data_IF_361418552738
#
_entry.id   IF_361418552738
#
_cell.length_a   1.000
_cell.length_b   1.000
_cell.length_c   1.000
_cell.angle_alpha   90.00
_cell.angle_beta   90.00
_cell.angle_gamma   90.00
#
_symmetry.space_group_name_H-M   'P 1'
#
loop_
_entity.id
_entity.type
_entity.pdbx_description
1 polymer ?
#
# COMPACT_ATOMS: atom_id res chain seq x y z
N UNK A 1 14.92 -9.13 7.54
CA UNK A 1 15.16 -9.60 5.90
C UNK A 1 15.24 -10.35 5.32
N UNK A 2 15.54 -9.83 3.76
CA UNK A 2 15.84 -11.07 2.96
C UNK A 2 17.25 -11.75 3.06
N UNK A 3 17.84 -12.88 2.84
CA UNK A 3 18.43 -13.84 3.45
C UNK A 3 20.08 -13.09 2.51
N UNK A 4 19.35 -12.74 1.43
CA UNK A 4 21.04 -12.13 0.40
C UNK A 4 20.06 -10.48 -0.33
N UNK A 5 19.76 -9.16 0.26
CA UNK A 5 19.25 -8.33 -0.45
C UNK A 5 19.73 -7.92 -1.51
N UNK A 6 18.55 -8.29 -2.62
CA UNK A 6 18.85 -7.49 -3.97
C UNK A 6 18.46 -6.19 -3.96
N UNK A 7 19.11 -5.26 -5.67
CA UNK A 7 18.27 -3.90 -5.57
C UNK A 7 17.28 -3.72 -5.29
N UNK A 8 16.64 -2.59 -5.16
CA UNK A 8 15.05 -2.21 -4.52
C UNK A 8 14.43 -3.00 -3.55
N UNK A 9 15.14 -3.61 -2.81
CA UNK A 9 14.89 -4.72 -1.22
C UNK A 9 14.77 -3.37 -0.38
N UNK A 10 15.28 -2.08 -0.11
CA UNK A 10 14.60 -1.50 0.15
C UNK A 10 14.04 0.02 -0.54
N UNK A 11 12.86 0.65 0.41
CA UNK A 11 12.42 1.78 -0.33
C UNK A 11 13.24 3.24 -0.13
N UNK A 12 13.43 4.21 -1.73
CA UNK A 12 13.96 5.07 -1.67
C UNK A 12 14.03 6.09 -0.48
N UNK A 13 12.97 6.02 0.36
CA UNK A 13 12.84 7.18 1.83
C UNK A 13 13.62 6.36 2.80
N UNK A 14 14.13 5.09 2.57
CA UNK A 14 13.74 4.47 4.06
C UNK A 14 14.74 5.22 5.41
N UNK A 15 16.07 5.90 5.21
CA UNK A 15 16.86 7.12 5.58
C UNK A 15 14.99 8.23 6.62
N UNK A 16 14.66 8.21 5.71
CA UNK A 16 13.68 8.99 6.85
C UNK A 16 12.55 8.36 7.98
N UNK A 17 12.65 7.19 7.83
CA UNK A 17 12.09 6.31 9.46
C UNK A 17 10.70 6.89 9.10
N UNK A 18 10.01 7.79 10.27
CA UNK A 18 9.47 8.04 11.12
C UNK A 18 9.02 9.64 9.96
N UNK A 19 9.92 10.45 9.33
CA UNK A 19 9.50 11.35 8.93
C UNK A 19 8.64 11.54 7.45
N UNK A 20 8.69 9.81 6.73
CA UNK A 20 8.74 9.68 5.11
C UNK A 20 7.34 10.12 4.91
N UNK A 21 6.21 10.45 5.75
CA UNK A 21 4.89 11.00 5.25
C UNK A 21 4.98 12.63 5.23
N UNK A 22 6.41 13.23 5.44
CA UNK A 22 6.98 14.43 4.88
C UNK A 22 6.61 14.58 3.13
N UNK A 23 7.35 13.54 2.86
CA UNK A 23 7.35 13.31 0.99
C UNK A 23 5.78 13.36 0.69
N UNK A 24 4.74 13.99 0.74
CA UNK A 24 3.35 13.97 0.72
C UNK A 24 2.96 15.54 1.05
N UNK A 25 3.91 15.84 1.66
CA UNK A 25 3.59 17.23 2.09
C UNK A 25 3.38 18.59 1.00
N UNK A 26 4.28 18.08 -0.18
CA UNK A 26 4.02 19.64 -0.83
C UNK A 26 2.85 19.26 -1.80
N UNK A 27 2.31 18.27 -1.88
CA UNK A 27 0.98 18.08 -2.69
C UNK A 27 -0.29 18.50 -1.78
N UNK A 28 -0.08 18.16 -0.67
CA UNK A 28 -1.35 18.29 0.22
C UNK A 28 -1.48 20.07 0.25
N UNK A 29 0.01 20.39 0.39
CA UNK A 29 0.10 21.66 0.47
C UNK A 29 -0.87 22.30 -0.33
N UNK A 30 -0.04 22.24 -1.76
CA UNK A 30 -0.91 22.32 -3.26
C UNK A 30 -2.43 22.52 -3.09
N UNK A 31 -3.30 21.47 -2.73
CA UNK A 31 -3.99 20.84 -2.16
C UNK A 31 -4.99 21.88 -1.25
N UNK A 32 -4.43 22.47 -0.43
CA UNK A 32 -5.12 23.71 0.37
C UNK A 32 -4.81 24.84 -0.30
N UNK A 33 -4.08 25.00 -0.76
CA UNK A 33 -3.36 26.38 -1.86
C UNK A 33 -4.43 26.62 -2.77
N UNK A 34 -4.73 25.19 -3.39
CA UNK A 34 -6.10 25.46 -4.67
C UNK A 34 -7.19 25.34 -3.70
N UNK A 35 -7.84 25.16 -2.68
CA UNK A 35 -8.84 25.40 -2.09
C UNK A 35 -9.09 26.76 -1.61
N UNK A 36 -8.22 27.30 -0.92
CA UNK A 36 -7.95 28.52 -0.32
C UNK A 36 -8.17 29.69 -1.65
N UNK A 37 -7.28 29.84 -2.53
CA UNK A 37 -7.38 30.37 -4.04
C UNK A 37 -8.97 30.66 -4.70
N UNK A 38 -9.01 29.28 -4.95
CA UNK A 38 -10.28 28.97 -6.11
C UNK A 38 -11.59 28.67 -5.85
N UNK A 39 -11.77 28.11 -4.20
CA UNK A 39 -12.19 27.99 -3.46
C UNK A 39 -13.09 26.80 -3.99
N UNK A 40 -13.88 25.38 -3.04
CA UNK A 40 -14.83 24.65 -3.15
C UNK A 40 -15.31 24.30 -4.30
N UNK A 41 -15.89 25.00 -4.78
CA UNK A 41 -16.46 24.37 -6.19
C UNK A 41 -15.72 24.04 -7.72
N UNK A 42 -14.76 24.97 -7.39
CA UNK A 42 -13.28 24.66 -8.86
C UNK A 42 -12.86 23.89 -8.69
N UNK A 43 -12.41 23.72 -7.20
CA UNK A 43 -10.87 22.57 -7.31
C UNK A 43 -11.57 21.65 -7.67
N UNK A 44 -10.04 20.70 -8.32
CA UNK A 44 -10.19 19.18 -8.75
C UNK A 44 -10.57 17.86 -7.33
N UNK A 45 -12.07 17.81 -7.34
CA UNK A 45 -12.37 17.17 -5.75
C UNK A 45 -11.43 15.10 -5.97
N UNK A 46 -11.21 15.66 -7.15
CA UNK A 46 -9.99 14.02 -7.26
C UNK A 46 -9.10 14.28 -6.66
N UNK A 47 -8.45 15.37 -7.16
CA UNK A 47 -7.19 15.29 -6.24
C UNK A 47 -7.03 15.81 -5.16
N UNK A 48 -8.13 16.26 -4.63
CA UNK A 48 -8.35 16.35 -3.00
C UNK A 48 -9.23 15.21 -2.59
N UNK A 49 -9.22 14.56 -3.54
CA UNK A 49 -9.77 13.01 -2.37
C UNK A 49 -8.78 12.35 -2.32
N UNK A 50 -7.51 12.44 -2.87
CA UNK A 50 -6.30 11.16 -2.34
C UNK A 50 -6.07 11.36 -0.99
N UNK A 51 -5.74 12.68 -0.57
CA UNK A 51 -5.74 12.60 1.00
C UNK A 51 -6.17 11.79 2.00
N UNK A 52 -7.59 11.84 1.57
CA UNK A 52 -8.35 11.25 2.29
C UNK A 52 -8.49 9.68 2.32
N UNK A 53 -8.60 9.61 1.33
CA UNK A 53 -8.31 8.24 0.33
C UNK A 53 -7.29 7.32 1.14
N UNK A 54 -6.19 7.99 1.50
CA UNK A 54 -4.73 7.86 1.63
C UNK A 54 -4.96 7.43 3.55
N UNK A 55 -5.74 8.21 3.77
CA UNK A 55 -5.64 8.10 5.40
C UNK A 55 -6.66 6.79 6.02
N UNK A 56 -7.68 6.64 4.62
CA UNK A 56 -8.77 5.69 4.62
C UNK A 56 -8.39 4.29 4.19
N UNK A 57 -7.13 4.39 3.73
CA UNK A 57 -6.46 3.23 3.74
C UNK A 57 -5.18 2.81 4.54
N UNK A 58 -5.11 3.64 5.39
CA UNK A 58 -4.09 3.36 6.16
C UNK A 58 -4.94 3.14 7.73
N UNK A 59 -6.13 3.17 8.09
CA UNK A 59 -7.10 3.01 8.80
C UNK A 59 -7.38 1.69 8.80
N UNK A 60 -8.28 1.19 7.71
CA UNK A 60 -8.60 0.10 6.94
C UNK A 60 -7.29 -1.15 7.11
N UNK A 61 -6.03 -0.57 6.92
CA UNK A 61 -5.20 -1.97 6.82
C UNK A 61 -4.75 -1.87 8.58
N UNK A 62 -4.53 -0.90 9.13
CA UNK A 62 -4.28 -0.86 10.89
C UNK A 62 -5.51 -1.53 11.46
N UNK A 63 -6.84 -1.58 11.14
CA UNK A 63 -8.14 -2.44 11.20
C UNK A 63 -7.95 -3.52 11.18
N UNK A 64 -7.54 -4.06 10.29
CA UNK A 64 -7.49 -5.50 9.95
C UNK A 64 -6.45 -6.40 10.52
N UNK A 65 -4.89 -5.41 10.71
CA UNK A 65 -3.96 -6.17 11.66
C UNK A 65 -4.80 -6.17 12.94
N UNK A 66 -5.30 -5.61 13.49
CA UNK A 66 -5.29 -5.44 14.63
C UNK A 66 -6.65 -6.95 15.05
N UNK A 67 -7.67 -7.06 13.82
CA UNK A 67 -8.44 -7.97 13.64
C UNK A 67 -7.73 -9.37 14.00
N UNK A 68 -6.49 -9.62 12.58
CA UNK A 68 -5.97 -10.52 12.43
C UNK A 68 -4.98 -10.81 13.87
N UNK A 69 -4.56 -9.77 14.77
CA UNK A 69 -3.64 -10.25 15.66
C UNK A 69 -4.69 -10.54 17.32
N UNK A 70 -6.06 -10.30 17.30
CA UNK A 70 -6.56 -10.77 18.20
C UNK A 70 -7.05 -12.09 17.83
N UNK A 71 -7.73 -12.30 16.68
CA UNK A 71 -7.80 -13.78 16.28
C UNK A 71 -7.17 -14.61 16.20
N UNK A 72 -5.46 -14.01 15.95
CA UNK A 72 -4.84 -15.21 16.40
C UNK A 72 -4.38 -15.19 18.08
N UNK A 73 -4.60 -14.10 18.73
CA UNK A 73 -4.51 -14.56 20.04
C UNK A 73 -5.69 -15.11 21.13
N UNK A 74 -6.40 -15.56 20.31
CA UNK A 74 -7.96 -15.68 20.92
C UNK A 74 -7.79 -17.20 20.45
N UNK A 75 -8.15 -17.57 19.05
CA UNK A 75 -8.17 -18.35 18.00
C UNK A 75 -7.51 -19.82 18.60
N UNK A 76 -8.61 -21.02 18.84
CA UNK A 76 -8.22 -22.22 18.63
C UNK A 76 -7.87 -22.43 17.62
N UNK A 77 -7.88 -21.96 16.31
CA UNK A 77 -7.55 -22.64 15.17
C UNK A 77 -6.10 -22.02 14.11
N UNK A 78 -5.29 -21.96 14.78
CA UNK A 78 -3.54 -21.83 14.78
C UNK A 78 -3.58 -23.27 14.38
N UNK A 79 -2.90 -22.66 13.33
CA UNK A 79 -2.12 -24.05 12.66
C UNK A 79 -0.63 -24.21 12.96
N UNK A 80 -0.27 -23.05 13.72
CA UNK A 80 1.50 -23.05 14.53
C UNK A 80 0.76 -21.91 15.81
N UNK A 81 1.21 -22.82 17.00
CA UNK A 81 0.98 -22.44 18.17
C UNK A 81 2.04 -21.67 19.02
N UNK A 82 2.22 -20.54 17.78
CA UNK A 82 3.25 -19.40 18.39
C UNK A 82 2.96 -18.02 18.22
N UNK A 83 3.04 -17.33 19.08
CA UNK A 83 2.54 -16.08 19.26
C UNK A 83 3.84 -15.01 18.01
N UNK A 84 2.99 -14.20 18.04
CA UNK A 84 4.01 -12.67 17.22
C UNK A 84 5.21 -12.32 17.97
N UNK A 85 6.11 -12.07 17.13
CA UNK A 85 7.46 -11.71 17.99
C UNK A 85 7.93 -10.88 17.54
N UNK A 86 8.85 -9.72 18.01
CA UNK A 86 9.31 -8.77 17.65
C UNK A 86 9.75 -8.34 17.14
N UNK A 87 10.83 -9.25 16.33
CA UNK A 87 11.08 -9.55 14.77
C UNK A 87 10.48 -9.53 14.00
N UNK A 88 9.21 -10.02 14.06
CA UNK A 88 8.20 -10.38 13.18
C UNK A 88 7.51 -8.34 12.84
N UNK A 89 7.19 -8.11 14.12
CA UNK A 89 6.67 -6.77 14.19
C UNK A 89 7.68 -5.61 13.99
N UNK A 90 8.86 -5.44 13.79
CA UNK A 90 9.56 -4.93 13.34
C UNK A 90 10.05 -5.30 12.00
N UNK A 91 10.27 -6.19 11.17
CA UNK A 91 10.23 -6.73 10.05
C UNK A 91 9.23 -5.77 8.76
N UNK A 92 7.26 -5.94 9.94
CA UNK A 92 6.37 -5.85 8.94
C UNK A 92 5.97 -4.10 9.44
N UNK A 93 6.06 -3.64 9.63
CA UNK A 93 6.42 -1.99 10.46
C UNK A 93 6.40 -0.92 9.64
N UNK A 94 6.80 -1.20 8.13
CA UNK A 94 7.35 -0.32 7.30
C UNK A 94 5.92 -0.92 5.76
N UNK A 95 5.32 -1.59 6.41
CA UNK A 95 3.76 -1.97 5.60
C UNK A 95 3.36 -0.50 4.53
N UNK A 96 3.64 0.75 5.33
CA UNK A 96 2.32 1.78 5.01
C UNK A 96 3.14 2.39 3.84
N UNK A 97 4.41 2.34 3.38
CA UNK A 97 5.60 2.64 2.42
C UNK A 97 4.65 2.32 1.46
N UNK A 98 3.78 1.43 1.05
CA UNK A 98 3.15 0.93 -0.39
C UNK A 98 2.06 2.17 -0.55
N UNK A 99 1.24 2.51 0.67
CA UNK A 99 0.59 3.53 0.88
C UNK A 99 1.34 5.18 0.49
N UNK A 100 2.13 5.33 0.84
CA UNK A 100 2.80 6.47 0.27
C UNK A 100 3.72 6.36 -1.02
N UNK A 101 3.52 5.68 -1.63
CA UNK A 101 3.93 5.32 -3.04
C UNK A 101 2.78 5.35 -3.88
N UNK A 102 1.39 4.61 -3.11
CA UNK A 102 0.69 4.61 -4.23
C UNK A 102 0.05 6.26 -4.41
N UNK A 103 0.20 6.96 -2.99
CA UNK A 103 -0.48 8.41 -2.50
C UNK A 103 0.57 9.60 -4.09
N UNK A 104 1.81 8.88 -3.89
CA UNK A 104 2.58 9.98 -4.99
C UNK A 104 2.25 9.34 -6.38
N UNK A 105 1.70 8.22 -6.66
CA UNK A 105 1.38 7.77 -7.98
C UNK A 105 0.61 8.44 -8.55
N UNK A 106 -0.90 8.50 -7.34
CA UNK A 106 -2.34 8.97 -7.68
C UNK A 106 -2.20 10.42 -7.91
N UNK A 107 -1.04 11.32 -6.97
CA UNK A 107 -0.66 12.85 -7.35
C UNK A 107 -0.02 13.15 -8.46
N UNK A 108 0.70 12.20 -9.13
CA UNK A 108 1.19 12.67 -10.10
C UNK A 108 0.38 12.27 -11.57
N UNK A 109 -0.57 11.15 -11.08
CA UNK A 109 -1.23 10.74 -11.92
C UNK A 109 -2.56 11.84 -11.95
N UNK A 110 -2.95 12.65 -10.70
CA UNK A 110 -3.62 13.90 -11.05
C UNK A 110 -3.30 15.19 -11.46
N UNK A 111 -1.92 15.72 -11.63
CA UNK A 111 -1.10 16.31 -11.78
C UNK A 111 -0.59 16.32 -13.48
N UNK A 112 -0.56 15.13 -14.45
CA UNK A 112 0.44 14.79 -15.47
C UNK A 112 -0.41 13.92 -16.05
N UNK A 113 -1.13 12.83 -15.68
CA UNK A 113 -1.67 12.41 -16.86
C UNK A 113 -2.84 12.65 -17.25
N UNK A 114 -3.39 13.16 -18.77
CA UNK A 114 -4.17 13.53 -19.75
C UNK A 114 -5.44 12.57 -19.05
N UNK A 115 -6.23 13.76 -18.67
CA UNK A 115 -7.66 12.91 -18.19
C UNK A 115 -7.86 12.74 -16.68
N UNK A 116 -6.98 13.11 -16.45
CA UNK A 116 -6.52 12.47 -14.67
C UNK A 116 -7.32 13.82 -13.74
N UNK A 117 -7.28 14.75 -14.58
CA UNK A 117 -8.29 15.98 -13.88
C UNK A 117 -9.43 16.04 -13.48
N UNK A 118 -10.36 16.45 -12.57
CA UNK A 118 -11.71 16.11 -12.66
C UNK A 118 -12.42 15.37 -12.57
N UNK A 119 -11.79 14.46 -11.99
CA UNK A 119 -12.38 12.67 -12.34
C UNK A 119 -13.81 13.15 -11.26
N UNK A 120 -14.68 12.35 -12.46
CA UNK A 120 -16.25 11.77 -11.32
C UNK A 120 -15.74 11.19 -9.99
N UNK A 121 -16.05 11.35 -8.90
CA UNK A 121 -15.99 10.84 -7.61
C UNK A 121 -16.82 9.61 -7.36
N UNK A 122 -17.54 8.95 -8.52
CA UNK A 122 -18.13 7.86 -8.30
C UNK A 122 -18.89 7.99 -10.07
N UNK A 123 -17.89 6.56 -10.71
CA UNK A 123 -18.52 6.14 -12.32
C UNK A 123 -19.18 4.53 -12.07
N UNK A 124 -19.96 4.01 -12.16
CA UNK A 124 -20.05 2.79 -11.88
C UNK A 124 -19.62 1.94 -13.01
N UNK A 125 -19.78 2.24 -14.40
CA UNK A 125 -18.93 1.34 -15.74
C UNK A 125 -17.23 1.41 -15.26
N UNK A 126 -16.93 2.55 -14.81
CA UNK A 126 -15.60 2.43 -14.74
C UNK A 126 -14.82 1.61 -13.20
N UNK A 127 -16.04 1.23 -12.09
CA UNK A 127 -16.06 0.41 -11.24
C UNK A 127 -16.04 -1.25 -12.03
N UNK A 128 -16.78 -1.66 -12.74
CA UNK A 128 -16.65 -2.14 -13.27
C UNK A 128 -15.36 -2.88 -14.28
N UNK A 129 -15.35 -1.97 -15.10
CA UNK A 129 -14.17 -2.12 -16.05
C UNK A 129 -12.66 -2.21 -14.85
N UNK A 130 -12.43 -1.35 -14.02
CA UNK A 130 -11.56 -1.48 -12.98
C UNK A 130 -11.59 -3.13 -11.72
N UNK A 131 -13.05 -3.72 -12.01
CA UNK A 131 -12.80 -5.01 -11.04
C UNK A 131 -12.20 -6.61 -12.48
N UNK A 132 -12.82 -6.24 -13.84
CA UNK A 132 -12.42 -6.45 -14.75
C UNK A 132 -10.96 -6.82 -14.96
N UNK A 133 -10.22 -5.59 -14.95
CA UNK A 133 -8.99 -5.19 -15.21
C UNK A 133 -8.04 -6.11 -13.62
N UNK A 134 -8.92 -5.62 -12.97
CA UNK A 134 -8.33 -6.67 -11.35
C UNK A 134 -8.74 -8.37 -11.85
N UNK A 135 -9.43 -8.58 -11.72
CA UNK A 135 -9.81 -10.54 -11.67
C UNK A 135 -9.17 -11.06 -13.19
N UNK A 136 -8.76 -10.21 -14.41
CA UNK A 136 -8.09 -10.69 -15.20
C UNK A 136 -6.87 -10.41 -15.30
N UNK A 137 -6.54 -9.65 -16.04
CA UNK A 137 -4.66 -9.02 -16.00
C UNK A 137 -4.00 -9.10 -14.96
N UNK A 138 -4.68 -8.10 -13.72
CA UNK A 138 -3.72 -8.06 -12.91
C UNK A 138 -3.26 -9.35 -11.71
N UNK A 139 -4.51 -9.97 -11.44
CA UNK A 139 -4.54 -11.25 -11.12
C UNK A 139 -3.68 -12.78 -12.10
N UNK A 140 -3.25 -12.67 -13.02
CA UNK A 140 -3.03 -13.32 -14.07
C UNK A 140 -1.35 -12.69 -13.91
N UNK A 141 -1.05 -11.84 -13.68
CA UNK A 141 0.30 -11.08 -13.79
C UNK A 141 0.85 -11.28 -12.42
N UNK A 142 0.08 -10.94 -11.29
CA UNK A 142 0.58 -11.18 -9.83
C UNK A 142 0.76 -13.21 -9.97
N UNK A 143 -0.16 -14.03 -10.42
CA UNK A 143 0.26 -15.34 -10.60
C UNK A 143 1.49 -15.58 -10.55
N UNK A 144 1.67 -15.04 -11.92
CA UNK A 144 3.06 -15.45 -12.44
C UNK A 144 4.40 -14.77 -11.88
N UNK A 145 4.18 -13.25 -11.44
CA UNK A 145 5.07 -12.80 -11.02
C UNK A 145 5.41 -13.68 -9.36
N UNK A 146 4.82 -14.06 -8.56
CA UNK A 146 4.73 -14.68 -7.52
C UNK A 146 5.82 -15.84 -7.40
N UNK A 147 5.25 -16.60 -8.67
CA UNK A 147 5.79 -18.04 -8.90
C UNK A 147 7.00 -17.72 -9.36
N UNK A 148 7.46 -16.55 -10.08
CA UNK A 148 8.82 -16.47 -10.65
C UNK A 148 9.70 -16.15 -9.10
N UNK A 149 8.93 -15.44 -8.38
CA UNK A 149 9.78 -14.84 -7.23
C UNK A 149 10.12 -15.93 -6.04
N UNK A 150 9.23 -17.12 -6.17
CA UNK A 150 10.05 -18.86 -5.22
C UNK A 150 11.08 -19.35 -5.96
N UNK A 151 11.69 -18.60 -7.02
CA UNK A 151 12.91 -19.26 -7.86
C UNK A 151 13.99 -19.13 -7.04
N UNK A 152 14.97 -19.40 -6.90
CA UNK A 152 15.99 -19.84 -5.64
C UNK A 152 16.57 -18.32 -6.04
N UNK A 153 17.11 -17.81 -7.04
CA UNK A 153 17.84 -16.61 -6.95
C UNK A 153 16.64 -15.46 -6.57
N UNK A 154 15.40 -15.28 -6.77
CA UNK A 154 14.18 -13.88 -6.61
C UNK A 154 14.17 -14.45 -5.49
N UNK A 155 13.49 -15.58 -4.73
CA UNK A 155 13.23 -15.82 -3.56
C UNK A 155 14.44 -15.66 -2.17
N UNK A 156 15.74 -15.59 -2.61
CA UNK A 156 17.06 -15.43 -1.49
C UNK A 156 16.91 -14.07 -1.53
N UNK A 157 16.65 -13.27 -2.65
CA UNK A 157 16.92 -11.70 -2.22
C UNK A 157 15.33 -10.86 -2.36
N UNK A 158 14.20 -11.29 -2.70
CA UNK A 158 13.15 -10.73 -2.66
C UNK A 158 12.15 -11.39 -1.56
N UNK A 159 11.94 -12.12 -1.77
CA UNK A 159 10.71 -13.13 -0.98
C UNK A 159 10.81 -13.87 -0.15
N UNK A 160 11.98 -14.70 0.37
CA UNK A 160 12.04 -15.27 1.46
C UNK A 160 11.78 -14.60 2.79
N UNK A 161 11.82 -13.14 2.78
CA UNK A 161 11.39 -12.61 4.58
C UNK A 161 10.19 -12.38 4.64
N UNK A 162 9.36 -12.65 3.40
CA UNK A 162 7.73 -12.75 3.43
C UNK A 162 7.48 -13.95 4.05
N UNK A 163 8.20 -14.82 3.55
CA UNK A 163 8.11 -16.70 4.43
C UNK A 163 8.48 -16.41 5.93
N UNK A 164 9.19 -15.78 6.43
CA UNK A 164 9.52 -15.56 7.91
C UNK A 164 8.76 -15.37 8.68
N UNK A 165 7.34 -14.83 8.33
CA UNK A 165 6.23 -14.18 9.23
C UNK A 165 5.46 -15.26 9.46
N UNK A 166 5.88 -16.02 11.07
CA UNK A 166 5.04 -16.68 11.27
C UNK A 166 3.05 -16.97 11.78
N UNK A 167 3.06 -15.89 12.05
CA UNK A 167 1.67 -15.33 12.47
C UNK A 167 1.67 -14.96 10.67
N UNK A 168 0.42 -14.70 9.93
CA UNK A 168 0.18 -14.24 8.68
C UNK A 168 -0.49 -13.16 9.51
N UNK A 169 -0.36 -11.97 8.86
CA UNK A 169 -1.08 -10.50 8.81
C UNK A 169 -1.25 -10.15 7.51
N UNK A 170 -2.50 -9.70 7.46
CA UNK A 170 -2.83 -8.63 6.41
C UNK A 170 -1.79 -7.99 5.46
N UNK A 171 -0.69 -7.75 6.41
CA UNK A 171 0.41 -6.82 5.29
C UNK A 171 1.60 -7.60 4.63
N UNK A 172 1.58 -9.24 5.50
CA UNK A 172 2.24 -9.77 5.09
C UNK A 172 2.50 -10.38 3.27
N UNK A 173 0.87 -10.01 3.07
CA UNK A 173 0.86 -10.41 1.54
C UNK A 173 1.09 -9.69 0.61
N UNK A 174 1.14 -8.39 1.21
CA UNK A 174 1.81 -6.70 0.49
C UNK A 174 3.41 -6.78 0.28
#
# INVERSE_FOLDING_TARGET
MATNPGLFTEWPWKKLGSFKYVLLAPWVAHGWYEVATKGWREVDLGYIAILPSLLLRMLHNQAWITISRLQNARGRRQIVRRGIEFDQVDRERNWDDQIILSGILLYLGALYVPGGQHLPLWRTDGAGLIALLHAGPVEFLYYWFHRALHHHFLYTHYHSHHHSSIVTEPITCT
#
